data_IF_112577543588
#
_entry.id   IF_112577543588
#
_cell.length_a   1.000
_cell.length_b   1.000
_cell.length_c   1.000
_cell.angle_alpha   90.00
_cell.angle_beta   90.00
_cell.angle_gamma   90.00
#
_symmetry.space_group_name_H-M   'P 1'
#
loop_
_entity.id
_entity.type
_entity.pdbx_description
1 polymer ?
#
# COMPACT_ATOMS: atom_id res chain seq x y z
N UNK A 1 -23.98 19.38 -8.28
CA UNK A 1 -23.21 20.10 -7.29
C UNK A 1 -22.14 20.78 -7.93
N UNK A 2 -21.62 21.96 -7.64
CA UNK A 2 -20.16 22.47 -8.14
C UNK A 2 -19.45 22.26 -6.72
N UNK A 3 -17.80 21.85 -7.81
CA UNK A 3 -16.39 21.73 -7.23
C UNK A 3 -16.14 22.35 -6.20
N UNK A 4 -16.26 23.99 -6.39
CA UNK A 4 -16.05 24.96 -5.29
C UNK A 4 -16.71 24.36 -3.82
N UNK A 5 -18.05 23.75 -3.49
CA UNK A 5 -18.09 23.78 -2.61
C UNK A 5 -17.76 22.31 -1.56
N UNK A 6 -17.14 21.46 -2.58
CA UNK A 6 -16.08 20.62 -2.16
C UNK A 6 -14.81 21.19 -1.30
N UNK A 7 -14.53 22.10 -2.13
CA UNK A 7 -13.03 22.82 -2.02
C UNK A 7 -13.33 23.48 -0.70
N UNK A 8 -14.99 24.39 -0.31
CA UNK A 8 -14.57 25.02 0.87
C UNK A 8 -14.91 23.94 2.25
N UNK A 9 -15.43 22.96 2.07
CA UNK A 9 -15.55 21.91 3.17
C UNK A 9 -13.71 21.49 3.49
N UNK A 10 -12.73 21.11 2.27
CA UNK A 10 -11.78 21.14 2.36
C UNK A 10 -10.62 21.79 3.02
N UNK A 11 -10.84 23.38 2.94
CA UNK A 11 -10.37 24.52 3.98
C UNK A 11 -10.46 24.41 5.10
N UNK A 12 -12.16 24.29 5.30
CA UNK A 12 -12.41 24.79 6.55
C UNK A 12 -12.47 23.43 7.85
N UNK A 13 -11.68 22.33 6.87
CA UNK A 13 -11.40 21.34 7.81
C UNK A 13 -12.42 20.35 8.05
N UNK A 14 -13.65 20.23 7.51
CA UNK A 14 -14.63 19.86 7.48
C UNK A 14 -15.07 18.26 7.09
N UNK A 15 -13.85 17.45 7.09
CA UNK A 15 -13.78 16.10 6.30
C UNK A 15 -14.84 15.14 6.48
N UNK A 16 -15.33 14.75 7.62
CA UNK A 16 -16.73 14.13 7.45
C UNK A 16 -17.91 14.10 6.18
N UNK A 17 -18.00 15.85 6.39
CA UNK A 17 -19.03 16.86 5.48
C UNK A 17 -18.54 16.23 3.82
N UNK A 18 -17.23 16.46 3.96
CA UNK A 18 -16.82 16.22 2.78
C UNK A 18 -16.71 14.82 1.87
N UNK A 19 -16.29 13.66 2.71
CA UNK A 19 -16.75 12.49 2.67
C UNK A 19 -17.88 12.24 2.20
N UNK A 20 -18.96 12.42 2.97
CA UNK A 20 -20.36 12.57 2.69
C UNK A 20 -20.75 12.81 1.31
N UNK A 21 -20.95 14.23 1.16
CA UNK A 21 -20.99 14.93 0.24
C UNK A 21 -20.94 14.01 -1.22
N UNK A 22 -19.11 14.21 -1.48
CA UNK A 22 -18.55 13.58 -2.45
C UNK A 22 -19.03 11.82 -2.28
N UNK A 23 -19.21 10.83 -1.76
CA UNK A 23 -20.08 9.40 -1.79
C UNK A 23 -21.79 9.47 -1.94
N UNK A 24 -22.03 10.75 -2.04
CA UNK A 24 -23.54 10.97 -2.26
C UNK A 24 -24.30 11.14 -3.69
N UNK A 25 -23.04 12.24 -4.50
CA UNK A 25 -23.17 13.05 -5.30
C UNK A 25 -23.17 12.60 -6.35
N UNK A 26 -23.57 12.66 -7.77
CA UNK A 26 -22.96 12.65 -8.79
C UNK A 26 -22.23 13.84 -9.65
N UNK A 27 -21.31 13.31 -10.22
CA UNK A 27 -20.39 13.98 -10.36
C UNK A 27 -19.66 14.26 -11.99
N UNK A 28 -19.47 15.20 -13.38
CA UNK A 28 -19.20 14.64 -14.64
C UNK A 28 -17.86 14.27 -14.37
N UNK A 29 -17.57 13.49 -15.42
CA UNK A 29 -16.37 12.85 -15.03
C UNK A 29 -15.03 13.51 -15.65
N UNK A 30 -15.39 14.97 -16.43
CA UNK A 30 -14.20 15.98 -16.14
C UNK A 30 -13.85 16.67 -14.88
N UNK A 31 -14.36 16.11 -14.11
CA UNK A 31 -14.02 16.44 -12.76
C UNK A 31 -13.19 15.40 -11.29
N UNK A 32 -13.67 14.04 -12.60
CA UNK A 32 -13.03 13.42 -11.39
C UNK A 32 -11.57 12.88 -10.58
N UNK A 33 -10.86 13.69 -11.71
CA UNK A 33 -9.18 13.48 -11.62
C UNK A 33 -9.35 14.84 -10.29
N UNK A 34 -9.51 15.53 -10.16
CA UNK A 34 -9.48 16.51 -9.08
C UNK A 34 -10.45 16.32 -8.05
N UNK A 35 -11.58 15.38 -7.79
CA UNK A 35 -12.62 15.23 -6.96
C UNK A 35 -11.59 13.88 -6.03
N UNK A 36 -10.89 13.37 -7.22
CA UNK A 36 -9.85 12.49 -6.22
C UNK A 36 -8.80 12.65 -5.61
N UNK A 37 -7.79 13.58 -6.40
CA UNK A 37 -6.82 14.35 -5.28
C UNK A 37 -7.30 14.78 -3.95
N UNK A 38 -8.42 15.13 -3.73
CA UNK A 38 -9.40 16.27 -3.01
C UNK A 38 -9.22 14.97 -2.07
N UNK A 39 -10.49 14.12 -2.34
CA UNK A 39 -10.87 12.66 -1.60
C UNK A 39 -9.25 12.04 -0.78
N UNK A 40 -8.05 11.87 -1.44
CA UNK A 40 -6.58 11.75 -1.07
C UNK A 40 -6.20 12.84 0.12
N UNK A 41 -6.25 14.18 -0.24
CA UNK A 41 -5.23 15.04 0.37
C UNK A 41 -6.66 15.20 1.64
N UNK A 42 -7.73 15.11 1.86
CA UNK A 42 -8.35 15.35 2.75
C UNK A 42 -8.38 13.97 3.66
N UNK A 43 -8.17 12.82 3.31
CA UNK A 43 -7.53 11.34 3.84
C UNK A 43 -6.14 11.61 4.95
N UNK A 44 -5.23 12.19 4.32
CA UNK A 44 -3.91 13.30 4.67
C UNK A 44 -4.70 13.60 5.76
N UNK A 45 -4.67 14.51 5.73
CA UNK A 45 -4.84 15.80 6.75
C UNK A 45 -5.97 15.44 7.70
N UNK A 46 -6.64 14.67 7.42
CA UNK A 46 -7.07 14.16 8.53
C UNK A 46 -6.60 13.36 9.61
N UNK A 47 -5.61 12.23 8.67
CA UNK A 47 -4.33 11.20 9.92
C UNK A 47 -3.57 12.18 10.37
N UNK A 48 -2.48 13.20 9.66
CA UNK A 48 -1.94 14.19 9.80
C UNK A 48 -2.63 14.71 11.21
N UNK A 49 -3.59 15.50 10.97
CA UNK A 49 -3.86 16.01 12.46
C UNK A 49 -4.09 15.04 13.87
N UNK A 50 -4.59 13.68 13.61
CA UNK A 50 -4.93 12.37 14.40
C UNK A 50 -3.16 12.22 15.42
N UNK A 51 -2.54 12.21 14.71
CA UNK A 51 -0.74 12.03 14.66
C UNK A 51 -0.39 12.95 15.41
N UNK A 52 -0.60 14.00 15.13
CA UNK A 52 0.41 15.40 14.81
C UNK A 52 2.02 14.84 14.00
N UNK A 53 1.96 14.28 13.49
CA UNK A 53 2.95 14.20 12.20
C UNK A 53 2.56 14.08 10.94
N UNK A 54 3.34 14.52 10.14
CA UNK A 54 3.74 14.70 8.92
C UNK A 54 3.52 12.98 8.32
N UNK A 55 2.57 12.59 7.11
CA UNK A 55 2.42 10.90 6.59
C UNK A 55 3.27 11.15 5.54
N UNK A 56 4.17 9.83 5.98
CA UNK A 56 5.38 9.24 5.45
C UNK A 56 4.67 8.56 3.73
N UNK A 57 5.91 8.36 2.47
CA UNK A 57 5.18 7.54 1.67
C UNK A 57 4.41 6.63 1.66
N UNK A 58 4.55 5.70 2.55
CA UNK A 58 3.99 4.33 2.53
C UNK A 58 2.49 4.52 3.64
N UNK A 59 2.61 5.72 4.50
CA UNK A 59 1.62 5.32 5.01
C UNK A 59 0.26 6.51 4.12
N UNK A 60 0.59 6.97 3.19
CA UNK A 60 -0.48 7.70 2.43
C UNK A 60 -0.68 6.37 1.30
N UNK A 61 0.19 5.63 1.21
CA UNK A 61 -0.01 4.17 0.29
C UNK A 61 -1.41 3.38 1.32
N UNK A 62 -0.73 3.28 2.36
CA UNK A 62 -1.94 2.60 3.08
C UNK A 62 -3.69 3.33 3.42
N UNK A 63 -3.58 4.63 3.48
CA UNK A 63 -4.64 5.24 3.43
C UNK A 63 -5.35 5.42 1.90
N UNK A 64 -4.80 5.27 1.05
CA UNK A 64 -5.25 4.98 -0.67
C UNK A 64 -6.01 3.72 -0.47
N UNK A 65 -5.24 2.77 0.22
CA UNK A 65 -5.91 1.27 -0.07
C UNK A 65 -7.30 0.75 0.98
N UNK A 66 -6.94 1.80 1.80
CA UNK A 66 -7.87 1.73 2.89
C UNK A 66 -9.04 2.26 2.57
N UNK A 67 -9.04 3.59 1.81
CA UNK A 67 -9.76 4.23 1.86
C UNK A 67 -10.12 5.04 0.44
N UNK A 68 -10.57 3.94 -0.40
CA UNK A 68 -10.58 4.35 -1.72
C UNK A 68 -11.61 5.22 -2.58
N UNK A 69 -11.67 6.21 -2.95
CA UNK A 69 -12.94 6.85 -3.63
C UNK A 69 -13.80 5.94 -4.17
N UNK A 70 -15.13 6.77 -3.53
CA UNK A 70 -16.33 6.49 -3.91
C UNK A 70 -16.74 5.79 -5.12
N UNK A 71 -17.70 5.38 -5.71
CA UNK A 71 -17.99 5.24 -6.88
C UNK A 71 -18.65 6.36 -8.00
N UNK A 72 -19.35 7.23 -6.90
CA UNK A 72 -19.62 8.79 -7.34
C UNK A 72 -18.27 9.32 -8.50
N UNK A 73 -16.92 9.60 -8.35
CA UNK A 73 -16.10 10.26 -8.15
C UNK A 73 -15.37 8.72 -9.25
N UNK A 74 -15.24 7.57 -9.03
CA UNK A 74 -14.60 6.51 -9.64
C UNK A 74 -15.11 5.32 -9.83
N UNK A 75 -14.89 5.31 -11.64
CA UNK A 75 -15.37 4.08 -12.42
C UNK A 75 -15.28 2.82 -11.85
N UNK A 76 -14.23 2.37 -10.50
CA UNK A 76 -14.23 1.28 -10.13
C UNK A 76 -12.87 0.38 -10.54
N UNK A 77 -12.33 0.82 -11.95
CA UNK A 77 -11.17 0.20 -12.06
C UNK A 77 -9.77 -0.04 -11.63
N UNK A 78 -9.83 -1.28 -10.79
CA UNK A 78 -9.00 -1.73 -9.72
C UNK A 78 -7.51 -1.50 -10.06
N UNK A 79 -6.26 -0.67 -10.03
CA UNK A 79 -4.97 -1.13 -10.21
C UNK A 79 -5.10 -2.18 -9.72
N UNK A 80 -4.64 -3.49 -10.43
CA UNK A 80 -4.00 -4.63 -10.27
C UNK A 80 -2.77 -4.61 -10.69
N UNK A 81 -2.07 -4.53 -8.96
CA UNK A 81 -0.53 -3.66 -8.68
C UNK A 81 -0.08 -5.53 -8.77
N UNK A 82 -0.79 -6.43 -9.09
CA UNK A 82 -0.23 -8.09 -9.08
C UNK A 82 0.22 -8.11 -10.52
N UNK A 83 1.45 -8.79 -11.01
CA UNK A 83 1.76 -9.16 -12.39
C UNK A 83 1.43 -10.18 -12.61
N UNK A 84 0.88 -10.33 -14.35
CA UNK A 84 0.53 -11.66 -14.79
C UNK A 84 0.70 -12.68 -14.46
N UNK A 85 -0.79 -13.71 -14.21
CA UNK A 85 -0.10 -14.64 -13.58
C UNK A 85 0.72 -15.55 -13.97
N UNK A 86 1.05 -15.23 -15.34
CA UNK A 86 2.38 -16.30 -16.78
C UNK A 86 3.50 -15.83 -15.69
N UNK A 87 3.92 -14.74 -15.34
CA UNK A 87 5.16 -13.57 -15.05
C UNK A 87 5.21 -14.17 -13.42
N UNK A 88 3.57 -13.98 -12.54
CA UNK A 88 3.94 -14.75 -10.98
C UNK A 88 4.73 -16.52 -11.26
N UNK A 89 3.64 -17.38 -11.88
CA UNK A 89 4.29 -18.47 -12.08
C UNK A 89 5.80 -18.85 -12.25
N UNK A 90 6.44 -17.86 -13.23
CA UNK A 90 8.01 -18.02 -13.85
C UNK A 90 8.69 -17.15 -12.82
N UNK A 91 8.28 -16.64 -12.27
CA UNK A 91 9.31 -16.08 -11.15
C UNK A 91 9.20 -16.66 -10.05
N UNK A 92 8.18 -17.21 -10.07
CA UNK A 92 7.83 -18.49 -8.68
C UNK A 92 8.60 -19.70 -8.89
N UNK A 93 8.95 -19.95 -10.30
CA UNK A 93 9.73 -21.38 -10.66
C UNK A 93 11.31 -21.11 -10.46
N UNK A 94 11.79 -20.01 -10.77
CA UNK A 94 12.68 -19.87 -10.88
C UNK A 94 13.27 -19.42 -9.45
N UNK A 95 12.53 -18.84 -8.70
CA UNK A 95 12.85 -18.83 -6.95
C UNK A 95 13.19 -20.00 -6.52
N UNK A 96 12.58 -21.07 -6.99
CA UNK A 96 12.80 -22.38 -6.27
C UNK A 96 14.30 -22.91 -6.91
N UNK A 97 14.46 -22.22 -7.98
CA UNK A 97 16.16 -22.71 -8.22
C UNK A 97 16.89 -21.68 -7.58
N UNK A 98 16.93 -20.65 -7.73
CA UNK A 98 17.71 -19.65 -7.22
C UNK A 98 16.93 -18.58 -6.26
N UNK A 99 16.93 -17.85 -5.43
CA UNK A 99 16.85 -17.16 -5.08
C UNK A 99 17.22 -15.76 -4.92
N UNK A 100 18.44 -15.45 -5.09
CA UNK A 100 19.59 -14.47 -5.68
C UNK A 100 19.83 -14.44 -7.39
N UNK A 101 18.88 -13.84 -7.87
CA UNK A 101 18.98 -13.65 -9.17
C UNK A 101 20.22 -12.80 -9.59
N UNK A 102 21.39 -13.04 -10.64
CA UNK A 102 22.45 -12.00 -11.56
C UNK A 102 21.99 -11.05 -11.67
N UNK A 103 22.73 -10.03 -12.57
CA UNK A 103 22.20 -8.89 -13.40
C UNK A 103 21.45 -9.71 -14.55
N UNK A 104 22.41 -10.63 -15.16
CA UNK A 104 22.33 -11.37 -16.39
C UNK A 104 20.81 -12.83 -16.71
N UNK A 105 20.35 -13.05 -14.61
CA UNK A 105 19.47 -13.60 -15.54
C UNK A 105 18.44 -13.01 -15.12
N UNK A 106 18.41 -11.34 -14.33
CA UNK A 106 17.47 -10.95 -14.37
C UNK A 106 17.12 -10.20 -15.55
N UNK A 107 17.74 -9.88 -16.37
CA UNK A 107 17.43 -9.50 -17.92
C UNK A 107 17.03 -10.95 -18.65
N UNK A 108 17.15 -12.09 -18.43
CA UNK A 108 16.73 -13.53 -18.96
C UNK A 108 14.95 -13.16 -18.25
N UNK A 109 14.71 -12.75 -17.13
CA UNK A 109 13.64 -12.64 -16.24
C UNK A 109 12.51 -12.05 -17.19
N UNK A 110 13.50 -10.51 -17.22
CA UNK A 110 12.76 -9.68 -18.16
C UNK A 110 12.35 -9.90 -19.37
N UNK A 111 12.94 -10.21 -20.36
CA UNK A 111 12.62 -11.11 -21.62
C UNK A 111 11.74 -11.92 -21.38
N UNK A 112 11.30 -13.04 -20.37
CA UNK A 112 10.61 -14.17 -20.57
C UNK A 112 8.76 -13.53 -19.92
N UNK A 113 9.14 -12.18 -18.94
CA UNK A 113 8.21 -11.85 -18.01
C UNK A 113 7.40 -10.44 -18.56
N UNK A 114 7.98 -9.91 -19.64
CA UNK A 114 8.02 -8.65 -19.76
C UNK A 114 7.77 -7.77 -18.37
N UNK A 115 8.60 -8.00 -17.76
CA UNK A 115 8.93 -7.02 -16.37
C UNK A 115 10.06 -6.31 -16.50
N UNK A 116 10.22 -5.04 -15.78
CA UNK A 116 11.53 -4.61 -15.35
C UNK A 116 12.28 -4.64 -14.09
N UNK A 117 13.77 -4.99 -14.95
CA UNK A 117 14.40 -5.36 -13.75
C UNK A 117 14.49 -4.94 -12.40
N UNK A 118 14.08 -3.65 -11.95
CA UNK A 118 13.41 -2.86 -10.97
C UNK A 118 12.55 -3.86 -10.16
N UNK A 119 11.47 -4.22 -11.44
CA UNK A 119 10.14 -4.47 -10.64
C UNK A 119 10.65 -6.24 -10.20
N UNK A 120 11.57 -7.28 -10.85
CA UNK A 120 11.69 -8.41 -10.19
C UNK A 120 12.88 -8.38 -8.81
N UNK A 121 13.72 -7.03 -9.12
CA UNK A 121 14.36 -7.17 -7.84
C UNK A 121 13.68 -7.18 -6.70
N UNK A 122 12.37 -5.90 -6.68
CA UNK A 122 12.07 -5.67 -5.59
C UNK A 122 10.74 -7.01 -5.46
N UNK A 123 10.60 -7.70 -6.51
CA UNK A 123 9.75 -9.44 -6.40
C UNK A 123 10.70 -9.68 -5.90
N UNK A 124 11.74 -10.59 -6.14
CA UNK A 124 12.78 -11.27 -5.33
C UNK A 124 13.11 -10.93 -4.19
N UNK A 125 13.48 -9.50 -3.47
CA UNK A 125 13.33 -8.89 -2.28
C UNK A 125 12.40 -9.10 -1.43
N UNK A 126 11.01 -8.57 -1.83
CA UNK A 126 9.89 -8.89 -0.96
C UNK A 126 9.59 -10.41 -1.01
N UNK A 127 9.66 -11.33 -1.48
CA UNK A 127 9.78 -12.98 -1.46
C UNK A 127 10.63 -13.24 -0.37
N UNK A 128 12.12 -12.51 -0.56
CA UNK A 128 12.69 -13.36 0.41
C UNK A 128 12.28 -12.86 2.09
N UNK A 129 11.70 -11.58 2.31
CA UNK A 129 11.70 -10.86 3.48
C UNK A 129 10.07 -11.64 3.53
N UNK A 130 9.39 -12.25 3.06
CA UNK A 130 8.26 -13.24 3.46
C UNK A 130 8.81 -14.16 3.80
N UNK A 131 9.69 -14.92 3.59
CA UNK A 131 10.00 -16.52 3.53
C UNK A 131 10.82 -16.70 4.72
N UNK A 132 11.27 -15.27 5.36
CA UNK A 132 12.07 -14.81 6.67
C UNK A 132 11.12 -14.63 7.70
N UNK A 133 9.77 -14.02 7.37
CA UNK A 133 9.03 -13.39 8.54
C UNK A 133 8.20 -14.88 8.85
N UNK A 134 8.05 -15.98 7.64
CA UNK A 134 7.32 -16.77 8.13
C UNK A 134 7.95 -17.96 8.89
N UNK A 135 9.33 -18.25 8.58
CA UNK A 135 9.97 -19.00 9.29
C UNK A 135 10.05 -18.23 10.74
N UNK A 136 10.57 -17.02 11.30
CA UNK A 136 10.22 -16.39 12.64
C UNK A 136 8.80 -16.43 12.84
N UNK A 137 7.54 -16.54 12.34
CA UNK A 137 6.06 -16.99 12.82
C UNK A 137 5.90 -18.29 13.20
N UNK A 138 6.36 -19.13 12.43
CA UNK A 138 6.76 -20.81 12.80
C UNK A 138 7.21 -21.30 14.19
N UNK A 139 8.68 -20.79 14.38
CA UNK A 139 9.45 -20.65 15.74
C UNK A 139 8.32 -20.11 16.64
N UNK A 140 7.80 -18.85 16.90
CA UNK A 140 7.31 -18.47 17.96
C UNK A 140 5.94 -18.68 18.02
N UNK A 141 5.05 -19.34 16.72
CA UNK A 141 3.52 -19.09 16.75
C UNK A 141 2.91 -17.88 16.68
N UNK A 142 1.73 -17.68 16.27
CA UNK A 142 1.39 -16.34 15.88
C UNK A 142 0.55 -15.52 16.75
N UNK A 143 0.10 -16.28 17.90
CA UNK A 143 -0.24 -15.19 19.57
C UNK A 143 1.03 -14.85 19.98
N UNK A 144 2.20 -15.70 20.14
CA UNK A 144 3.26 -15.21 20.65
C UNK A 144 4.09 -14.08 19.94
N UNK A 145 3.98 -14.38 18.90
CA UNK A 145 4.62 -12.75 18.14
C UNK A 145 3.95 -11.62 18.08
N UNK A 146 2.57 -11.79 17.83
CA UNK A 146 1.84 -10.83 18.20
C UNK A 146 2.08 -10.06 19.55
N UNK A 147 2.06 -10.99 20.54
CA UNK A 147 2.35 -10.45 21.71
C UNK A 147 3.60 -9.51 22.53
N UNK A 148 4.93 -10.30 22.01
CA UNK A 148 6.28 -9.66 21.53
C UNK A 148 6.42 -8.41 20.80
N UNK A 149 5.42 -8.41 19.94
CA UNK A 149 5.31 -7.18 19.13
C UNK A 149 5.09 -6.31 19.64
N UNK A 150 3.59 -6.48 20.64
CA UNK A 150 2.97 -5.35 21.22
C UNK A 150 3.95 -4.75 22.53
N UNK A 151 4.70 -5.42 22.81
CA UNK A 151 5.35 -5.43 24.20
C UNK A 151 6.47 -4.76 23.92
N UNK A 152 7.69 -4.94 22.27
CA UNK A 152 8.43 -4.29 22.30
C UNK A 152 7.87 -2.79 21.54
N UNK A 153 6.82 -2.77 21.33
CA UNK A 153 6.41 -1.30 20.67
C UNK A 153 5.68 -0.33 22.14
N UNK A 154 5.90 -1.01 23.16
CA UNK A 154 5.67 -0.30 24.17
C UNK A 154 6.82 0.19 25.26
N UNK A 155 8.02 -0.38 24.77
CA UNK A 155 9.09 -0.41 25.54
C UNK A 155 10.16 0.35 24.58
N UNK A 156 10.21 1.02 23.16
CA UNK A 156 10.96 1.49 22.41
C UNK A 156 10.76 3.12 22.90
N UNK A 157 12.21 3.22 22.89
CA UNK A 157 12.55 4.69 22.87
C UNK A 157 12.01 5.13 21.25
N UNK A 158 11.65 6.44 20.81
CA UNK A 158 11.02 7.01 19.90
C UNK A 158 11.85 7.06 18.36
N UNK A 159 13.63 6.79 18.42
CA UNK A 159 14.33 6.99 17.88
C UNK A 159 15.22 5.90 16.88
N UNK A 160 14.55 4.64 16.61
CA UNK A 160 15.28 3.89 15.74
C UNK A 160 14.09 3.32 14.65
N UNK A 161 14.19 3.46 13.42
CA UNK A 161 13.81 3.11 12.27
C UNK A 161 14.10 1.73 12.16
N UNK A 162 13.26 0.94 12.53
CA UNK A 162 12.86 -0.52 12.64
C UNK A 162 12.39 -1.01 11.19
N UNK A 163 13.23 -1.76 11.06
CA UNK A 163 12.67 -2.22 9.90
C UNK A 163 11.89 -3.75 10.34
N UNK A 164 11.02 -3.77 10.82
CA UNK A 164 10.32 -4.85 11.61
C UNK A 164 9.28 -5.91 10.81
N UNK A 165 9.82 -7.10 10.40
CA UNK A 165 9.47 -8.27 9.85
C UNK A 165 7.84 -8.26 9.47
N UNK A 166 7.47 -8.27 8.51
CA UNK A 166 6.28 -7.74 7.62
C UNK A 166 5.01 -9.08 7.93
N UNK A 167 3.99 -8.63 9.03
CA UNK A 167 2.46 -8.85 8.68
C UNK A 167 2.65 -10.26 7.96
N UNK A 168 2.44 -11.42 8.93
CA UNK A 168 2.19 -12.78 8.28
C UNK A 168 0.54 -12.95 7.57
N UNK A 169 0.59 -12.59 6.39
CA UNK A 169 -0.56 -13.07 5.27
C UNK A 169 -0.44 -14.64 5.03
N UNK A 170 -1.39 -14.81 5.02
CA UNK A 170 -1.56 -16.39 4.13
C UNK A 170 -2.20 -15.83 2.63
N UNK A 171 -1.30 -16.77 1.61
CA UNK A 171 -1.49 -16.34 0.29
C UNK A 171 -2.86 -16.86 0.00
#
# INVERSE_FOLDING_TARGET
MSGTYIYALYHSGNFDRLFEVIGRSRFDERYYKELQEIWYKARYKENESKRGKELGAVEKYRLRRKYPPPRSIWDGQETIYSFKENSRKYLKQFYKQNQYPTLDQKKEISRATDLEIVQISNWFKNRRQRDKTRLECAQYGRPQMMQLQTLAYSNLPLNMNISMPYSCKAE
#
